data_IF_997124594440
#
_entry.id   IF_997124594440
#
_cell.length_a   1.000
_cell.length_b   1.000
_cell.length_c   1.000
_cell.angle_alpha   90.00
_cell.angle_beta   90.00
_cell.angle_gamma   90.00
#
_symmetry.space_group_name_H-M   'P 1'
#
loop_
_entity.id
_entity.type
_entity.pdbx_description
1 polymer ?
#
# COMPACT_ATOMS: atom_id res chain seq x y z
N UNK A 1 6.93 26.01 9.10
CA UNK A 1 8.43 25.42 9.29
C UNK A 1 9.63 26.42 8.86
N UNK A 2 10.49 26.40 8.86
CA UNK A 2 11.50 26.60 8.86
C UNK A 2 12.86 25.98 7.42
N UNK A 3 13.41 26.68 6.42
CA UNK A 3 14.05 25.39 5.71
C UNK A 3 15.62 25.12 6.54
N UNK A 4 15.43 25.71 7.48
CA UNK A 4 16.90 24.89 8.23
C UNK A 4 16.83 24.11 8.96
N UNK A 5 15.42 23.90 9.55
CA UNK A 5 14.64 22.97 10.57
C UNK A 5 14.75 21.51 9.36
N UNK A 6 13.97 21.48 8.42
CA UNK A 6 13.61 20.92 7.38
C UNK A 6 14.86 20.44 6.88
N UNK A 7 16.03 21.02 6.58
CA UNK A 7 17.40 20.05 6.65
C UNK A 7 17.52 19.11 7.61
N UNK A 8 17.99 20.02 8.44
CA UNK A 8 17.86 19.28 9.89
C UNK A 8 17.16 18.23 10.01
N UNK A 9 15.77 18.01 9.64
CA UNK A 9 14.71 16.58 10.20
C UNK A 9 15.41 15.73 9.07
N UNK A 10 16.03 16.10 7.85
CA UNK A 10 16.38 15.23 6.66
C UNK A 10 17.50 14.79 7.25
N UNK A 11 18.64 15.71 7.60
CA UNK A 11 20.03 14.60 8.32
C UNK A 11 19.99 13.75 8.94
N UNK A 12 18.74 14.12 10.49
CA UNK A 12 18.61 13.32 11.42
C UNK A 12 17.78 12.16 11.15
N UNK A 13 16.94 12.34 9.90
CA UNK A 13 16.47 10.77 9.68
C UNK A 13 16.79 9.98 8.62
N UNK A 14 18.13 10.70 7.78
CA UNK A 14 18.97 9.78 7.19
C UNK A 14 20.44 9.43 7.26
N UNK A 15 20.33 10.04 8.58
CA UNK A 15 21.57 9.43 9.66
C UNK A 15 23.30 9.97 8.94
N UNK A 16 22.56 11.33 7.68
CA UNK A 16 24.58 11.22 6.99
C UNK A 16 23.90 12.64 7.21
N UNK A 17 25.43 13.87 6.61
CA UNK A 17 25.01 15.07 6.00
C UNK A 17 24.46 15.03 4.50
N UNK A 18 23.53 15.66 4.12
CA UNK A 18 22.91 16.10 2.71
C UNK A 18 23.89 16.68 1.81
N UNK A 19 23.89 16.21 0.89
CA UNK A 19 24.72 16.73 0.01
C UNK A 19 24.22 18.22 -0.82
N UNK A 20 24.91 19.18 -1.48
CA UNK A 20 24.58 20.38 -2.10
C UNK A 20 23.86 19.97 -3.23
N UNK A 21 24.07 18.98 -4.06
CA UNK A 21 23.03 18.44 -5.06
C UNK A 21 21.47 18.04 -4.27
N UNK A 22 21.73 17.51 -3.35
CA UNK A 22 20.33 17.02 -2.11
C UNK A 22 19.34 18.77 -1.90
N UNK A 23 20.22 18.97 -1.44
CA UNK A 23 19.46 20.71 -1.64
C UNK A 23 18.79 21.41 -2.19
N UNK A 24 20.29 21.75 -3.55
CA UNK A 24 19.06 22.19 -4.24
C UNK A 24 17.92 21.37 -4.66
N UNK A 25 17.91 20.46 -4.93
CA UNK A 25 16.56 19.43 -4.96
C UNK A 25 15.58 19.75 -4.13
N UNK A 26 15.94 19.88 -2.83
CA UNK A 26 14.77 20.35 -2.02
C UNK A 26 14.61 21.47 -2.10
N UNK A 27 15.40 22.62 -2.59
CA UNK A 27 14.85 23.98 -2.79
C UNK A 27 14.23 24.07 -4.68
N UNK A 28 14.25 23.30 -5.00
CA UNK A 28 13.53 23.29 -6.38
C UNK A 28 12.16 23.00 -6.04
N UNK A 29 11.98 21.47 -5.09
CA UNK A 29 10.72 21.98 -4.73
C UNK A 29 10.36 22.15 -4.10
N UNK A 30 10.42 23.30 -3.24
CA UNK A 30 9.67 24.27 -2.31
C UNK A 30 9.78 26.14 -3.75
N UNK A 31 10.59 26.29 -4.33
CA UNK A 31 10.55 27.26 -5.20
C UNK A 31 10.04 27.53 -6.44
N UNK A 32 10.22 25.77 -7.15
CA UNK A 32 9.87 25.65 -8.34
C UNK A 32 8.85 25.18 -8.74
N UNK A 33 8.45 24.08 -7.86
CA UNK A 33 7.24 23.39 -7.70
C UNK A 33 5.61 24.00 -6.70
N UNK A 34 6.47 25.35 -6.12
CA UNK A 34 5.89 25.79 -4.99
C UNK A 34 5.10 25.06 -3.91
N UNK A 35 5.78 24.13 -3.59
CA UNK A 35 5.29 23.21 -1.99
C UNK A 35 5.83 23.76 -1.27
N UNK A 36 4.63 23.73 0.08
CA UNK A 36 4.94 24.17 0.92
C UNK A 36 6.31 23.39 1.73
N UNK A 37 6.98 24.03 2.75
CA UNK A 37 8.18 23.38 3.54
C UNK A 37 7.41 22.04 4.43
N UNK A 38 6.23 22.51 4.94
CA UNK A 38 5.66 21.79 5.76
C UNK A 38 4.71 20.60 4.68
N UNK A 39 5.09 20.22 3.66
CA UNK A 39 4.28 19.16 2.59
C UNK A 39 5.63 18.18 2.53
N UNK A 40 6.78 19.13 2.19
CA UNK A 40 8.22 18.13 2.27
C UNK A 40 8.38 17.72 3.15
N UNK A 41 8.07 17.85 4.21
CA UNK A 41 8.33 17.64 5.81
C UNK A 41 6.84 16.35 5.84
N UNK A 42 6.26 16.38 5.30
CA UNK A 42 5.01 15.22 5.60
C UNK A 42 5.46 14.34 4.45
N UNK A 43 6.29 14.76 3.51
CA UNK A 43 6.50 13.70 2.27
C UNK A 43 7.76 12.44 3.02
N UNK A 44 8.95 13.17 3.79
CA UNK A 44 10.01 13.03 4.63
C UNK A 44 9.13 11.68 5.78
N UNK A 45 8.38 12.43 6.96
CA UNK A 45 7.62 11.22 7.73
C UNK A 45 7.07 10.51 6.60
N UNK A 46 6.02 10.25 5.60
CA UNK A 46 5.91 9.15 5.06
C UNK A 46 6.80 8.09 4.23
N UNK A 47 7.61 8.53 4.13
CA UNK A 47 8.98 7.98 3.72
C UNK A 47 9.58 6.99 4.85
N UNK A 48 9.76 7.49 6.34
CA UNK A 48 10.04 7.05 7.74
C UNK A 48 8.59 5.86 7.98
N UNK A 49 7.76 6.34 7.73
CA UNK A 49 6.35 5.54 7.66
C UNK A 49 6.55 3.92 7.26
N UNK A 50 6.74 4.22 5.59
CA UNK A 50 7.19 3.00 5.35
C UNK A 50 8.22 2.20 5.07
N UNK A 51 9.09 2.72 5.79
CA UNK A 51 10.54 1.94 6.10
C UNK A 51 11.50 2.28 4.85
N UNK A 52 11.01 3.38 3.82
CA UNK A 52 12.01 3.12 2.54
C UNK A 52 12.58 5.07 2.57
N UNK A 53 13.13 4.94 3.52
CA UNK A 53 14.11 6.05 3.78
C UNK A 53 15.38 6.56 2.43
N UNK A 54 14.13 6.85 1.13
CA UNK A 54 15.66 6.99 0.34
C UNK A 54 14.95 8.26 -0.72
N UNK A 55 15.69 8.94 -1.65
CA UNK A 55 15.83 9.83 -2.36
C UNK A 55 14.64 10.25 -3.26
N UNK A 56 14.80 8.95 -4.00
CA UNK A 56 14.00 8.77 -5.38
C UNK A 56 12.72 8.68 -4.85
N UNK A 57 12.47 7.83 -3.61
CA UNK A 57 10.95 7.50 -3.19
C UNK A 57 10.25 8.70 -2.76
N UNK A 58 11.13 9.84 -1.83
CA UNK A 58 10.74 11.33 -1.12
C UNK A 58 10.21 11.85 -2.57
N UNK A 59 11.13 11.80 -3.56
CA UNK A 59 10.75 12.72 -5.11
C UNK A 59 9.52 11.81 -6.13
N UNK A 60 9.44 10.86 -5.25
CA UNK A 60 8.18 10.31 -5.80
C UNK A 60 7.04 10.83 -5.66
N UNK A 61 6.70 10.55 -4.01
CA UNK A 61 5.91 11.25 -3.22
C UNK A 61 5.46 12.43 -3.80
N UNK A 62 6.43 13.65 -3.27
CA UNK A 62 6.58 15.30 -4.22
C UNK A 62 5.92 14.84 -5.25
N UNK A 63 6.40 13.86 -6.56
CA UNK A 63 5.40 14.61 -7.51
C UNK A 63 4.30 13.56 -8.19
N UNK A 64 3.95 12.98 -7.27
CA UNK A 64 2.31 12.42 -7.57
C UNK A 64 1.26 13.26 -6.33
N UNK A 65 2.47 13.79 -5.58
CA UNK A 65 1.25 15.22 -4.57
C UNK A 65 1.55 16.20 -5.52
N UNK A 66 2.30 16.68 -6.33
CA UNK A 66 2.20 17.50 -7.34
C UNK A 66 1.11 17.91 -8.53
N UNK A 67 1.23 16.20 -9.04
CA UNK A 67 0.35 15.75 -9.95
C UNK A 67 -1.09 15.87 -10.16
N UNK A 68 -1.31 15.23 -8.34
CA UNK A 68 -3.45 15.59 -7.84
C UNK A 68 -3.25 16.74 -7.50
N UNK A 69 -2.51 17.96 -7.49
CA UNK A 69 -2.82 19.49 -7.18
C UNK A 69 -2.92 19.68 -5.49
N UNK A 70 -2.09 18.67 -5.13
CA UNK A 70 -2.02 18.64 -3.42
C UNK A 70 -1.26 19.79 -2.67
N UNK A 71 -1.45 20.98 -3.13
CA UNK A 71 -0.38 21.89 -3.17
C UNK A 71 -0.69 22.27 -0.88
N UNK A 72 -1.55 22.00 -1.00
CA UNK A 72 -1.89 22.09 0.57
C UNK A 72 -1.98 21.12 1.73
N UNK A 73 -1.58 21.40 2.91
CA UNK A 73 -1.20 20.41 4.16
C UNK A 73 -2.55 19.83 4.53
N UNK A 74 -3.82 20.22 4.24
CA UNK A 74 -4.73 19.84 4.38
C UNK A 74 -4.90 18.67 3.70
N UNK A 75 -5.05 18.83 2.59
CA UNK A 75 -5.19 18.22 1.09
C UNK A 75 -4.53 16.82 1.40
N UNK A 76 -3.04 16.64 1.54
CA UNK A 76 -2.12 15.81 1.30
C UNK A 76 -2.91 15.34 3.17
N UNK A 77 -2.81 15.75 4.44
CA UNK A 77 -2.91 14.53 5.13
C UNK A 77 -4.95 13.76 4.27
N UNK A 78 -5.45 14.73 3.80
CA UNK A 78 -6.97 13.79 3.49
C UNK A 78 -6.60 12.54 2.62
N UNK A 79 -5.65 12.99 1.86
CA UNK A 79 -4.98 12.12 0.67
C UNK A 79 -4.30 10.54 1.44
N UNK A 80 -3.65 11.14 2.71
CA UNK A 80 -2.84 9.92 3.81
C UNK A 80 -3.61 9.25 4.50
N UNK A 81 -4.98 9.41 4.66
CA UNK A 81 -5.76 9.30 5.50
C UNK A 81 -6.88 8.03 4.81
N UNK A 82 -7.00 8.97 3.34
CA UNK A 82 -7.86 7.33 2.45
C UNK A 82 -6.64 6.68 1.90
N UNK A 83 -5.27 7.09 2.02
CA UNK A 83 -4.57 5.58 1.70
C UNK A 83 -4.32 5.05 2.59
N UNK A 84 -4.58 5.42 3.73
CA UNK A 84 -4.22 4.15 4.72
C UNK A 84 -6.01 3.38 5.08
N UNK A 85 -7.00 4.35 4.74
CA UNK A 85 -8.27 3.09 4.65
C UNK A 85 -8.13 2.14 3.86
N UNK A 86 -7.32 2.64 2.34
CA UNK A 86 -7.64 1.69 1.33
C UNK A 86 -6.78 0.33 1.87
N UNK A 87 -5.77 0.68 2.86
CA UNK A 87 -4.90 -0.54 2.60
C UNK A 87 -5.23 -1.39 3.74
N UNK A 88 -6.27 -0.92 4.75
CA UNK A 88 -7.07 -1.56 5.56
C UNK A 88 -7.67 -2.48 4.73
N UNK A 89 -8.68 -1.44 3.99
CA UNK A 89 -9.29 -2.54 3.17
C UNK A 89 -9.57 -3.96 2.31
N UNK A 90 -7.91 -3.21 1.84
CA UNK A 90 -7.30 -4.90 1.14
C UNK A 90 -6.79 -5.92 2.19
N UNK A 91 -6.47 -5.35 3.53
CA UNK A 91 -5.95 -6.38 4.43
C UNK A 91 -7.23 -7.17 4.86
N UNK A 92 -8.39 -6.91 4.94
CA UNK A 92 -9.43 -7.34 5.01
C UNK A 92 -10.29 -8.33 4.15
N UNK A 93 -9.90 -8.31 2.50
CA UNK A 93 -10.42 -9.10 2.05
C UNK A 93 -8.97 -10.08 1.39
N UNK A 94 -7.50 -10.28 2.24
CA UNK A 94 -6.49 -11.34 1.35
C UNK A 94 -6.83 -12.83 2.84
N UNK A 95 -8.27 -13.09 2.84
CA UNK A 95 -8.68 -14.03 3.53
C UNK A 95 -7.45 -15.59 2.49
N UNK A 96 -6.77 -16.40 2.99
CA UNK A 96 -5.88 -17.69 2.20
C UNK A 96 -6.88 -18.60 1.78
N UNK A 97 -8.22 -18.24 2.01
CA UNK A 97 -9.41 -19.23 1.04
C UNK A 97 -10.09 -18.62 0.30
N UNK A 98 -9.52 -19.05 -1.14
CA UNK A 98 -10.45 -18.70 -2.25
C UNK A 98 -11.58 -18.82 -1.81
N UNK A 99 -12.22 -17.93 -3.04
CA UNK A 99 -13.76 -17.77 -2.81
C UNK A 99 -14.47 -18.78 -3.48
N UNK A 100 -14.26 -20.02 -3.79
CA UNK A 100 -14.53 -21.25 -4.50
C UNK A 100 -14.45 -22.09 -3.49
N UNK A 101 -14.24 -21.27 -1.98
CA UNK A 101 -14.03 -22.60 -0.97
C UNK A 101 -15.24 -22.11 -0.27
N UNK A 102 -16.05 -23.83 -0.08
CA UNK A 102 -17.20 -23.63 0.80
C UNK A 102 -17.02 -24.20 2.32
N UNK A 103 -16.59 -23.06 3.20
CA UNK A 103 -16.42 -23.97 4.60
C UNK A 103 -17.56 -24.88 5.23
N UNK A 104 -18.59 -24.62 4.63
CA UNK A 104 -19.61 -25.44 5.11
C UNK A 104 -19.81 -26.60 4.57
N UNK A 105 -18.90 -27.26 3.84
CA UNK A 105 -18.67 -27.98 3.10
C UNK A 105 -18.76 -29.68 3.81
N UNK A 106 -19.91 -30.16 4.38
CA UNK A 106 -19.86 -31.73 4.77
C UNK A 106 -20.27 -32.54 3.61
N UNK A 107 -18.88 -32.99 3.49
CA UNK A 107 -19.12 -34.66 2.57
C UNK A 107 -20.26 -35.61 2.63
N UNK A 108 -20.42 -36.01 1.85
CA UNK A 108 -21.26 -37.45 2.24
C UNK A 108 -20.41 -38.27 2.82
N UNK A 109 -21.60 -38.65 3.73
CA UNK A 109 -20.90 -39.64 4.59
C UNK A 109 -20.81 -41.50 4.25
N UNK A 110 -19.87 -42.39 4.79
CA UNK A 110 -20.20 -43.52 4.12
C UNK A 110 -20.93 -44.15 3.82
N UNK A 111 -22.51 -44.01 4.71
CA UNK A 111 -23.79 -44.30 4.44
C UNK A 111 -24.19 -44.03 3.06
N UNK A 112 -23.86 -42.76 2.47
CA UNK A 112 -24.49 -42.01 1.28
C UNK A 112 -23.70 -42.49 0.40
N UNK A 113 -22.33 -43.17 0.26
CA UNK A 113 -21.55 -44.01 -0.96
C UNK A 113 -21.96 -45.06 -1.17
N UNK A 114 -23.09 -45.87 -0.56
CA UNK A 114 -23.29 -47.38 -0.10
C UNK A 114 -24.29 -47.25 -1.29
N UNK A 115 -23.78 -47.90 -2.64
CA UNK A 115 -24.62 -48.04 -3.68
C UNK A 115 -25.31 -49.17 -3.32
N UNK A 116 -26.80 -49.72 -3.34
CA UNK A 116 -27.71 -50.62 -2.98
C UNK A 116 -27.44 -51.39 -4.33
N UNK A 117 -27.39 -52.62 -4.05
CA UNK A 117 -27.27 -53.71 -4.46
C UNK A 117 -28.35 -54.04 -5.90
N UNK A 118 -29.38 -52.92 -5.70
CA UNK A 118 -30.53 -53.19 -6.40
C UNK A 118 -30.81 -52.48 -7.17
N UNK A 119 -30.10 -51.39 -7.38
CA UNK A 119 -30.09 -50.20 -8.40
C UNK A 119 -28.92 -50.39 -9.46
N UNK A 120 -27.79 -51.87 -8.81
CA UNK A 120 -26.96 -51.49 -10.24
C UNK A 120 -27.61 -52.43 -11.36
N UNK A 121 -28.04 -52.04 -12.44
CA UNK A 121 -28.37 -52.40 -13.89
C UNK A 121 -27.65 -53.71 -14.13
N UNK A 122 -27.86 -54.98 -14.11
CA UNK A 122 -26.88 -55.44 -14.92
C UNK A 122 -27.05 -55.70 -16.71
N UNK A 123 -26.53 -54.92 -17.00
CA UNK A 123 -25.97 -54.04 -18.23
C UNK A 123 -25.10 -55.14 -18.99
N UNK A 124 -25.86 -56.07 -19.81
CA UNK A 124 -24.95 -57.52 -19.90
C UNK A 124 -23.56 -56.47 -21.22
N UNK A 125 -22.26 -57.21 -20.48
CA UNK A 125 -21.26 -56.31 -21.39
C UNK A 125 -21.12 -57.43 -22.43
N UNK A 126 -21.29 -55.82 -23.35
CA UNK A 126 -20.63 -56.92 -25.42
C UNK A 126 -19.50 -56.36 -25.02
N UNK A 127 -18.90 -57.74 -25.13
CA UNK A 127 -17.39 -57.86 -25.00
C UNK A 127 -16.96 -58.81 -26.43
#
# INVERSE_FOLDING_TARGET
>A
MDEKKLFENFQLTFGRMISPFEIEDIQKWIHQDNMPIDVVNLALREAVENNKINWKYINKILVEWHKAGDTTIEKVKERLQRFEDSKEQRHATISNVPSWSNPDYQGPTYDDLKVNPSEVSDGAGDF
#
